data_IF_496891007735
#
_entry.id   IF_496891007735
#
_cell.length_a   1.000
_cell.length_b   1.000
_cell.length_c   1.000
_cell.angle_alpha   90.00
_cell.angle_beta   90.00
_cell.angle_gamma   90.00
#
_symmetry.space_group_name_H-M   'P 1'
#
loop_
_entity.id
_entity.type
_entity.pdbx_description
1 polymer ?
#
# COMPACT_ATOMS: atom_id res chain seq x y z
N UNK A 1 -7.63 22.98 0.69
CA UNK A 1 -6.72 22.29 0.29
C UNK A 1 -8.47 21.46 0.49
N UNK A 2 -8.58 21.15 -0.93
CA UNK A 2 -9.76 20.44 -0.92
C UNK A 2 -10.13 18.61 -0.30
N UNK A 3 -11.23 17.96 0.30
CA UNK A 3 -11.22 16.96 0.90
C UNK A 3 -11.21 15.79 -0.18
N UNK A 4 -9.91 15.42 -0.04
CA UNK A 4 -10.18 13.51 -1.10
C UNK A 4 -11.25 12.80 -0.61
N UNK A 5 -11.42 12.62 -1.97
CA UNK A 5 -12.72 11.93 -1.77
C UNK A 5 -12.77 10.43 -1.80
N UNK A 6 -11.78 9.70 -2.09
CA UNK A 6 -11.70 8.42 -2.27
C UNK A 6 -12.39 7.64 -1.33
N UNK A 7 -12.82 6.18 -1.15
CA UNK A 7 -13.16 5.37 -0.03
C UNK A 7 -11.94 4.50 0.57
N UNK A 8 -10.86 4.57 -0.29
CA UNK A 8 -10.17 3.52 0.10
C UNK A 8 -8.61 3.57 -0.84
N UNK A 9 -7.48 3.25 -0.50
CA UNK A 9 -6.15 2.82 -1.28
C UNK A 9 -5.57 1.22 -1.10
N UNK A 10 -5.72 1.03 -2.50
CA UNK A 10 -4.62 -0.42 -2.25
C UNK A 10 -3.47 0.29 -3.45
N UNK A 11 -2.30 -0.41 -2.44
CA UNK A 11 -1.30 -0.09 -3.26
C UNK A 11 -0.73 -1.76 -3.50
N UNK A 12 -0.22 -1.54 -4.73
CA UNK A 12 0.56 -2.85 -5.26
C UNK A 12 2.16 -3.35 -4.89
N UNK A 13 2.84 -3.80 -5.14
CA UNK A 13 4.07 -4.38 -4.65
C UNK A 13 5.18 -3.63 -4.92
N UNK A 14 6.23 -3.19 -3.87
CA UNK A 14 7.19 -2.36 -4.08
C UNK A 14 8.75 -3.23 -3.66
N UNK A 15 9.01 -3.65 -5.39
CA UNK A 15 9.73 -4.56 -4.87
C UNK A 15 11.68 -3.79 -5.03
N UNK A 16 12.32 -4.59 -4.46
CA UNK A 16 13.89 -4.39 -4.85
C UNK A 16 14.24 -3.52 -3.37
N UNK A 17 13.30 -2.77 -2.72
CA UNK A 17 13.46 -2.15 -1.69
C UNK A 17 14.39 -3.48 -0.26
N UNK A 18 13.80 -4.10 -0.57
CA UNK A 18 14.41 -5.48 0.62
C UNK A 18 16.43 -4.92 0.71
N UNK A 19 16.85 -4.91 0.13
CA UNK A 19 18.12 -4.22 -0.18
C UNK A 19 18.72 -2.75 0.81
N UNK A 20 17.98 -1.94 1.00
CA UNK A 20 17.80 -0.77 1.66
C UNK A 20 17.57 -0.98 2.96
N UNK A 21 17.23 -1.75 3.52
CA UNK A 21 16.76 -1.88 5.02
C UNK A 21 17.79 -1.87 6.03
N UNK A 22 19.02 -2.30 5.20
CA UNK A 22 20.22 -1.97 6.17
C UNK A 22 21.06 -0.45 5.71
N UNK A 23 20.06 0.26 5.01
CA UNK A 23 21.40 1.35 4.53
C UNK A 23 21.24 2.62 5.50
N UNK A 24 22.15 2.78 6.08
CA UNK A 24 22.23 3.41 7.29
C UNK A 24 22.00 5.05 7.06
N UNK A 25 21.96 5.24 5.67
CA UNK A 25 21.25 6.94 4.95
C UNK A 25 19.90 6.72 5.26
N UNK A 26 19.31 5.98 5.33
CA UNK A 26 17.65 6.24 5.93
C UNK A 26 17.18 5.84 7.01
N UNK A 27 18.45 6.04 8.35
CA UNK A 27 17.73 5.96 10.01
C UNK A 27 16.79 5.14 10.46
N UNK A 28 17.11 4.00 9.54
CA UNK A 28 16.03 2.48 9.63
C UNK A 28 15.12 3.04 9.43
N UNK A 29 14.41 3.67 8.72
CA UNK A 29 12.99 3.74 7.75
C UNK A 29 12.67 2.91 6.78
N UNK A 30 11.90 1.64 7.11
CA UNK A 30 11.67 1.08 5.25
C UNK A 30 10.97 1.64 4.59
N UNK A 31 10.32 1.47 3.35
CA UNK A 31 9.44 1.74 2.62
C UNK A 31 7.89 1.55 3.49
N UNK A 32 7.71 0.53 4.09
CA UNK A 32 6.63 0.35 4.73
C UNK A 32 6.05 1.45 5.64
N UNK A 33 7.25 2.04 6.11
CA UNK A 33 7.76 3.28 7.61
C UNK A 33 6.61 4.60 6.77
N UNK A 34 7.22 4.53 5.49
CA UNK A 34 7.29 6.06 4.32
C UNK A 34 5.85 6.01 3.97
N UNK A 35 5.66 5.15 3.83
CA UNK A 35 3.82 4.45 3.23
C UNK A 35 3.25 4.63 4.50
N UNK A 36 3.31 3.70 5.66
CA UNK A 36 2.28 4.09 6.63
C UNK A 36 2.61 5.67 7.14
N UNK A 37 3.44 6.16 6.94
CA UNK A 37 3.30 7.44 7.64
C UNK A 37 2.68 8.37 6.75
N UNK A 38 3.13 8.26 5.72
CA UNK A 38 2.33 8.76 4.11
C UNK A 38 1.01 9.13 4.24
N UNK A 39 0.20 7.34 4.47
CA UNK A 39 -1.58 7.69 4.01
C UNK A 39 -2.20 7.40 4.87
N UNK A 40 -1.39 7.05 6.33
CA UNK A 40 -2.36 7.47 7.35
C UNK A 40 -2.77 8.87 7.84
N UNK A 41 -2.48 9.96 7.38
CA UNK A 41 -3.25 11.33 7.08
C UNK A 41 -4.28 11.00 5.70
N UNK A 42 -4.62 10.21 5.25
CA UNK A 42 -6.43 9.70 4.56
C UNK A 42 -7.19 9.78 4.87
N UNK A 43 -6.77 9.12 6.55
CA UNK A 43 -8.17 8.62 6.86
C UNK A 43 -8.79 7.68 6.18
N UNK A 44 -8.51 6.91 5.64
CA UNK A 44 -8.86 5.87 4.60
C UNK A 44 -8.37 4.25 4.80
N UNK A 45 -9.41 3.47 4.87
CA UNK A 45 -8.70 2.07 4.93
C UNK A 45 -7.17 1.77 3.69
N UNK A 46 -6.67 1.70 4.22
CA UNK A 46 -5.17 1.40 3.24
C UNK A 46 -5.11 -0.42 3.17
N UNK A 47 -4.85 -1.01 2.11
CA UNK A 47 -4.26 -2.14 1.33
C UNK A 47 -2.80 -2.39 0.77
N UNK A 48 -2.30 -3.10 1.65
CA UNK A 48 -0.65 -3.29 1.07
C UNK A 48 -0.48 -4.78 0.28
N UNK A 49 0.04 -4.65 -0.30
CA UNK A 49 0.59 -5.96 -1.16
C UNK A 49 -0.46 -6.89 -2.62
N UNK A 50 -1.26 -5.87 -2.70
CA UNK A 50 -2.28 -6.10 -4.45
C UNK A 50 -0.58 -6.91 -5.28
N UNK A 51 -0.86 -7.61 -5.74
CA UNK A 51 0.15 -8.37 -6.86
C UNK A 51 -0.20 -7.88 -8.57
N UNK A 52 0.22 -6.25 -7.96
CA UNK A 52 -0.23 -5.74 -8.98
C UNK A 52 1.42 -4.46 -8.96
N UNK A 53 1.85 -3.69 -10.19
CA UNK A 53 3.14 -3.05 -10.77
C UNK A 53 3.73 -3.78 -11.59
N UNK A 54 5.27 -3.88 -10.85
CA UNK A 54 6.57 -4.67 -11.75
C UNK A 54 7.17 -6.05 -11.59
N UNK A 55 6.04 -6.56 -10.57
CA UNK A 55 6.19 -7.74 -10.06
C UNK A 55 6.01 -8.72 -11.42
N UNK A 56 6.47 -10.18 -11.24
CA UNK A 56 6.14 -11.11 -12.29
C UNK A 56 4.69 -11.52 -12.16
N UNK A 57 4.10 -11.21 -13.57
CA UNK A 57 2.53 -11.61 -13.80
C UNK A 57 1.50 -10.98 -13.27
N UNK A 58 1.71 -9.53 -13.77
CA UNK A 58 0.83 -8.02 -12.79
C UNK A 58 -0.65 -9.04 -13.56
N UNK A 59 -1.84 -9.01 -13.16
CA UNK A 59 -3.18 -8.77 -12.88
C UNK A 59 -3.42 -7.61 -13.77
N UNK A 60 -4.36 -7.86 -14.64
CA UNK A 60 -5.54 -6.68 -15.19
C UNK A 60 -6.46 -6.71 -14.23
N UNK A 61 -6.41 -4.86 -13.79
CA UNK A 61 -7.09 -3.94 -12.87
C UNK A 61 -7.83 -3.33 -13.64
N UNK A 62 -9.86 -4.11 -13.53
CA UNK A 62 -10.20 -2.60 -14.28
C UNK A 62 -10.27 -1.79 -14.15
N UNK A 63 -10.51 -0.89 -14.49
CA UNK A 63 -10.75 0.80 -14.26
C UNK A 63 -12.10 1.19 -14.76
N UNK A 64 -12.17 2.27 -13.85
CA UNK A 64 -13.52 2.30 -13.47
C UNK A 64 -14.88 2.01 -13.57
N UNK A 65 -14.52 0.90 -12.77
CA UNK A 65 -15.27 -0.41 -11.86
C UNK A 65 -15.35 -0.10 -10.02
N UNK A 66 -16.69 -0.22 -9.61
CA UNK A 66 -16.73 -0.13 -7.99
C UNK A 66 -16.28 -1.59 -7.74
N UNK A 67 -15.17 -1.29 -6.72
CA UNK A 67 -14.41 -2.91 -6.26
C UNK A 67 -14.82 -2.31 -4.33
N UNK A 68 -14.32 -3.41 -3.56
CA UNK A 68 -14.29 -3.64 -2.18
C UNK A 68 -13.18 -4.20 -1.51
N UNK A 69 -12.43 -3.52 -1.07
CA UNK A 69 -11.62 -3.53 0.24
C UNK A 69 -11.72 -4.07 1.33
N UNK A 70 -11.60 -5.57 1.09
CA UNK A 70 -11.77 -6.45 2.94
C UNK A 70 -10.35 -6.13 3.71
N UNK A 71 -9.97 -5.53 4.88
CA UNK A 71 -9.27 -5.78 5.93
C UNK A 71 -9.75 -7.03 6.93
N UNK A 72 -9.47 -8.59 6.59
CA UNK A 72 -9.69 -9.43 7.72
C UNK A 72 -8.58 -8.58 8.79
N UNK A 73 -9.22 -9.19 10.19
CA UNK A 73 -8.41 -9.20 11.08
C UNK A 73 -7.31 -10.60 11.43
N UNK A 74 -6.39 -10.34 12.03
CA UNK A 74 -5.33 -11.64 12.16
C UNK A 74 -6.01 -12.31 13.12
N UNK A 75 -7.01 -12.48 13.34
CA UNK A 75 -7.79 -13.19 14.81
C UNK A 75 -9.42 -12.96 14.51
N UNK A 76 -10.20 -14.04 14.68
CA UNK A 76 -11.77 -14.02 15.02
C UNK A 76 -11.28 -13.91 16.46
N UNK A 77 -12.60 -12.57 16.53
CA UNK A 77 -13.40 -11.68 17.86
C UNK A 77 -13.76 -12.84 18.72
#
# INVERSE_FOLDING_TARGET
MRPWRGCGVALGQFLGFDQDADDPTLGGWGIADVLRDRLTRLSVPVLGGLPAGHGLHPPTIPLGTQATIDRRPPYPA
#
